data_IF_286943004118
#
_entry.id   IF_286943004118
#
_cell.length_a   1.000
_cell.length_b   1.000
_cell.length_c   1.000
_cell.angle_alpha   90.00
_cell.angle_beta   90.00
_cell.angle_gamma   90.00
#
_symmetry.space_group_name_H-M   'P 1'
#
loop_
_entity.id
_entity.type
_entity.pdbx_description
1 polymer ?
#
# COMPACT_ATOMS: atom_id res chain seq x y z
N UNK A 1 -7.55 -10.36 -2.02
CA UNK A 1 -8.45 -10.09 -2.92
C UNK A 1 -9.19 -8.39 -2.78
N UNK A 2 -9.05 -8.13 -1.49
CA UNK A 2 -9.97 -7.02 -1.07
C UNK A 2 -9.35 -5.77 -1.59
N UNK A 3 -8.27 -4.81 -1.70
CA UNK A 3 -7.77 -3.75 -2.20
C UNK A 3 -8.60 -3.41 -3.80
N UNK A 4 -8.66 -4.10 -4.60
CA UNK A 4 -9.35 -3.63 -6.16
C UNK A 4 -10.82 -3.17 -6.02
N UNK A 5 -11.73 -3.57 -4.75
CA UNK A 5 -13.18 -3.61 -5.19
C UNK A 5 -13.84 -2.35 -4.20
N UNK A 6 -12.79 -1.24 -4.66
CA UNK A 6 -13.35 0.26 -4.19
C UNK A 6 -13.37 0.72 -2.97
N UNK A 7 -11.96 0.13 -2.69
CA UNK A 7 -11.80 0.33 -1.19
C UNK A 7 -10.75 1.95 -1.12
N UNK A 8 -10.62 2.72 -0.30
CA UNK A 8 -9.98 4.21 0.34
C UNK A 8 -8.60 4.17 -1.40
N UNK A 9 -7.87 3.30 -1.22
CA UNK A 9 -6.72 3.49 -1.92
C UNK A 9 -6.74 3.76 -3.33
N UNK A 10 -7.89 2.85 -3.70
CA UNK A 10 -8.23 3.12 -5.41
C UNK A 10 -8.91 4.39 -4.84
N UNK A 11 -10.01 4.64 -4.40
CA UNK A 11 -10.62 5.83 -4.30
C UNK A 11 -9.45 7.47 -4.71
N UNK A 12 -8.73 6.87 -4.16
CA UNK A 12 -7.64 8.05 -3.94
C UNK A 12 -6.54 7.88 -5.81
N UNK A 13 -6.48 6.75 -5.72
CA UNK A 13 -6.28 6.70 -6.90
C UNK A 13 -6.39 7.08 -8.22
N UNK A 14 -7.98 6.74 -8.49
CA UNK A 14 -8.37 7.39 -9.51
C UNK A 14 -8.93 9.02 -9.31
N UNK A 15 -9.27 9.72 -7.87
CA UNK A 15 -8.84 11.14 -7.92
C UNK A 15 -7.41 11.64 -8.18
N UNK A 16 -6.68 11.08 -8.00
CA UNK A 16 -5.16 11.83 -8.46
C UNK A 16 -4.95 11.50 -9.86
N UNK A 17 -5.57 10.48 -10.71
CA UNK A 17 -5.15 10.62 -11.93
C UNK A 17 -5.90 11.28 -12.67
N UNK A 18 -7.07 12.24 -12.33
CA UNK A 18 -7.83 12.83 -13.18
C UNK A 18 -7.06 14.33 -13.31
N UNK A 19 -5.92 14.79 -12.68
CA UNK A 19 -4.81 15.11 -12.21
C UNK A 19 -3.35 15.08 -12.92
N UNK A 20 -3.05 13.69 -13.32
CA UNK A 20 -1.98 13.52 -13.58
C UNK A 20 -1.11 13.48 -12.50
N UNK A 21 -1.72 12.99 -11.00
CA UNK A 21 -0.72 13.11 -9.99
C UNK A 21 -0.01 11.58 -10.25
N UNK A 22 0.86 11.39 -9.93
CA UNK A 22 1.31 9.84 -9.11
C UNK A 22 1.13 9.41 -7.44
N UNK A 23 0.78 8.33 -7.47
CA UNK A 23 0.17 7.96 -6.16
C UNK A 23 1.02 6.33 -5.98
N UNK A 24 1.82 6.69 -4.50
CA UNK A 24 2.62 5.59 -4.06
C UNK A 24 1.43 4.69 -2.94
N UNK A 25 1.41 3.68 -2.56
CA UNK A 25 0.92 2.99 -2.08
C UNK A 25 1.80 2.27 -0.54
N UNK A 26 1.87 2.63 0.69
CA UNK A 26 2.33 2.37 1.73
C UNK A 26 1.50 1.08 2.50
N UNK A 27 1.70 0.18 2.59
CA UNK A 27 0.92 -0.66 3.58
C UNK A 27 2.19 -1.43 4.45
N UNK A 28 0.78 -2.09 5.15
CA UNK A 28 1.59 -2.66 6.61
C UNK A 28 1.64 -4.40 5.84
N UNK A 29 1.17 -4.94 4.78
CA UNK A 29 1.47 -5.85 4.05
C UNK A 29 1.09 -6.37 2.67
N UNK A 30 1.59 -6.52 1.67
CA UNK A 30 1.19 -7.05 0.53
C UNK A 30 0.30 -8.52 0.39
N UNK A 31 -0.46 -8.40 0.06
CA UNK A 31 -2.02 -9.69 -0.28
C UNK A 31 -1.60 -10.19 -1.75
N UNK A 32 -1.91 -11.63 -1.62
CA UNK A 32 -1.52 -12.31 -2.93
C UNK A 32 -2.59 -12.01 -4.06
N UNK A 33 -1.44 -11.36 -5.28
CA UNK A 33 -2.64 -10.61 -6.32
C UNK A 33 -2.78 -9.03 -5.74
N UNK A 34 -1.69 -8.34 -5.30
CA UNK A 34 -1.45 -7.31 -5.05
C UNK A 34 -1.62 -6.01 -6.48
N UNK A 35 -0.90 -6.59 -7.18
CA UNK A 35 -0.35 -6.33 -8.57
C UNK A 35 -1.58 -5.61 -9.20
N UNK A 36 -2.90 -6.19 -9.18
CA UNK A 36 -3.62 -5.25 -9.69
C UNK A 36 -4.30 -4.15 -9.16
N UNK A 37 -3.83 -3.50 -7.89
CA UNK A 37 -4.07 -1.90 -8.50
C UNK A 37 -3.10 -1.62 -9.26
N UNK A 38 -2.29 -1.60 -10.02
CA UNK A 38 -1.77 -0.80 -11.01
C UNK A 38 -2.46 -0.42 -11.95
N UNK A 39 -3.54 -1.39 -12.57
CA UNK A 39 -4.85 -1.24 -13.36
C UNK A 39 -5.22 0.07 -13.17
N UNK A 40 -5.39 0.02 -11.81
CA UNK A 40 -6.96 1.24 -10.93
C UNK A 40 -5.82 2.56 -10.78
N UNK A 41 -4.07 2.34 -11.38
CA UNK A 41 -3.69 3.92 -11.10
C UNK A 41 -3.21 4.30 -9.23
N UNK A 42 -3.21 3.22 -8.87
CA UNK A 42 -1.62 3.27 -8.05
C UNK A 42 -0.35 3.07 -9.01
N UNK A 43 1.18 3.63 -8.99
CA UNK A 43 1.79 3.71 -9.55
C UNK A 43 2.87 2.51 -8.81
N UNK A 44 3.10 2.68 -7.55
CA UNK A 44 3.93 1.86 -6.95
C UNK A 44 3.61 1.22 -5.61
N UNK A 45 3.75 0.18 -5.25
CA UNK A 45 3.06 -0.68 -3.71
C UNK A 45 4.37 -1.09 -3.03
N UNK A 46 4.44 -0.82 -1.62
CA UNK A 46 5.37 -1.13 -0.62
C UNK A 46 4.62 -1.42 0.47
N UNK A 47 5.40 -3.02 0.87
CA UNK A 47 5.41 -3.55 2.61
C UNK A 47 5.89 -2.93 3.44
N UNK A 48 5.24 -2.13 4.73
CA UNK A 48 6.66 -1.66 5.66
C UNK A 48 7.29 -2.67 6.46
N UNK A 49 6.95 -3.87 6.38
CA UNK A 49 7.75 -5.05 6.71
C UNK A 49 8.79 -5.19 6.59
N UNK A 50 10.21 -5.32 7.63
CA UNK A 50 11.80 -5.40 7.04
C UNK A 50 11.66 -7.00 6.88
N UNK A 51 11.59 -7.60 7.76
CA UNK A 51 11.77 -8.89 7.92
C UNK A 51 10.63 -9.58 8.21
N UNK A 52 10.30 -11.17 8.23
CA UNK A 52 9.42 -12.36 8.58
C UNK A 52 9.63 -11.92 10.49
N UNK A 53 8.56 -11.42 11.16
CA UNK A 53 8.26 -11.71 12.25
C UNK A 53 6.78 -12.06 12.69
N UNK A 54 6.94 -11.97 13.74
CA UNK A 54 5.62 -12.25 14.47
C UNK A 54 4.59 -11.02 14.31
N UNK A 55 2.97 -11.06 15.16
CA UNK A 55 1.69 -9.75 14.78
C UNK A 55 2.52 -8.66 15.44
N UNK A 56 3.11 -8.85 16.79
CA UNK A 56 3.22 -8.29 17.55
C UNK A 56 4.26 -7.30 17.47
N UNK A 57 5.44 -8.27 16.90
CA UNK A 57 6.68 -7.07 16.59
C UNK A 57 6.17 -6.04 15.11
N UNK A 58 5.28 -6.72 14.33
CA UNK A 58 5.02 -5.79 13.35
C UNK A 58 4.53 -4.85 13.71
N UNK A 59 3.56 -4.81 14.83
CA UNK A 59 2.70 -3.76 15.14
C UNK A 59 3.22 -2.73 16.10
N UNK A 60 4.12 -3.54 16.63
CA UNK A 60 5.21 -2.56 17.71
C UNK A 60 6.14 -1.44 16.87
N UNK A 61 6.51 -2.33 16.00
CA UNK A 61 7.86 -1.40 14.94
C UNK A 61 7.35 -1.02 13.77
N UNK A 62 5.58 -0.78 13.32
CA UNK A 62 5.21 -0.19 12.53
C UNK A 62 5.82 1.21 12.07
N UNK A 63 5.36 2.18 13.22
CA UNK A 63 5.33 3.63 13.49
C UNK A 63 7.34 3.71 12.54
N UNK A 64 8.16 2.62 13.35
CA UNK A 64 9.21 2.85 12.62
C UNK A 64 9.70 2.55 11.06
N UNK A 65 9.18 1.28 10.92
CA UNK A 65 9.25 0.88 9.30
C UNK A 65 8.27 1.80 8.81
N UNK A 66 7.44 2.23 8.48
CA UNK A 66 6.95 3.17 8.18
C UNK A 66 7.61 4.42 7.74
N UNK A 67 8.59 5.12 8.88
CA UNK A 67 8.98 6.25 8.53
C UNK A 67 10.41 6.33 7.64
N UNK A 68 10.74 4.42 8.03
CA UNK A 68 11.96 4.25 6.90
C UNK A 68 11.31 4.23 5.51
N UNK A 69 10.41 3.46 5.30
CA UNK A 69 9.86 3.72 4.07
C UNK A 69 9.25 4.71 3.15
N UNK A 70 9.01 5.53 3.84
CA UNK A 70 8.57 6.96 3.68
C UNK A 70 9.97 7.54 2.85
#
# INVERSE_FOLDING_TARGET
KQTIYGKTPIGVAKSAKVFDIPVIAICGSLGTNYQAVYEHGIDSVFSIVEHPCDIKTALENGPKYLQRTA
#
